data_IF_965777447269
#
_entry.id   IF_965777447269
#
_cell.length_a   1.000
_cell.length_b   1.000
_cell.length_c   1.000
_cell.angle_alpha   90.00
_cell.angle_beta   90.00
_cell.angle_gamma   90.00
#
_symmetry.space_group_name_H-M   'P 1'
#
loop_
_entity.id
_entity.type
_entity.pdbx_description
1 polymer ?
#
# COMPACT_ATOMS: atom_id res chain seq x y z
N UNK A 1 9.35 1.98 -5.80
CA UNK A 1 7.81 0.74 -5.90
C UNK A 1 6.87 1.23 -6.85
N UNK A 2 6.72 -0.19 -7.90
CA UNK A 2 5.48 0.23 -8.94
C UNK A 2 4.11 -0.06 -8.22
N UNK A 3 3.24 0.76 -9.07
CA UNK A 3 1.81 0.89 -8.47
C UNK A 3 1.49 -1.07 -8.59
N UNK A 4 1.82 -1.16 -9.23
CA UNK A 4 1.96 -2.96 -9.53
C UNK A 4 2.33 -3.71 -7.90
N UNK A 5 3.51 -3.25 -7.61
CA UNK A 5 3.92 -3.84 -6.22
C UNK A 5 3.03 -3.37 -5.35
N UNK A 6 2.53 -2.38 -5.33
CA UNK A 6 1.95 -1.65 -4.06
C UNK A 6 0.67 -2.39 -3.88
N UNK A 7 -0.18 -2.47 -5.28
CA UNK A 7 -1.50 -3.01 -4.83
C UNK A 7 -0.44 -4.75 -4.66
N UNK A 8 0.20 -5.39 -4.87
CA UNK A 8 0.45 -6.98 -4.49
C UNK A 8 0.67 -6.68 -2.84
N UNK A 9 1.82 -5.55 -2.20
CA UNK A 9 1.85 -6.05 -0.63
C UNK A 9 0.35 -5.28 -0.07
N UNK A 10 -0.89 -4.66 -0.79
CA UNK A 10 -2.01 -4.45 -0.30
C UNK A 10 -3.09 -5.84 -0.01
N UNK A 11 -2.72 -6.82 -1.03
CA UNK A 11 -3.21 -7.93 -0.94
C UNK A 11 -2.86 -9.24 -0.39
N UNK A 12 -1.44 -8.70 -0.17
CA UNK A 12 -0.03 -9.88 0.68
C UNK A 12 -1.11 -9.76 2.28
N UNK A 13 -1.48 -8.35 2.74
CA UNK A 13 -1.33 -7.63 3.80
C UNK A 13 -2.57 -7.98 4.13
N UNK A 14 -3.71 -7.26 3.50
CA UNK A 14 -4.99 -7.31 3.93
C UNK A 14 -5.73 -8.27 2.77
N UNK A 15 -5.70 -9.01 2.10
CA UNK A 15 -6.23 -9.96 1.56
C UNK A 15 -6.75 -9.23 0.17
N UNK A 16 -7.27 -10.05 -0.94
CA UNK A 16 -7.76 -9.45 -2.27
C UNK A 16 -8.77 -8.85 -2.35
N UNK A 17 -9.88 -9.06 -1.05
CA UNK A 17 -11.04 -8.45 -0.87
C UNK A 17 -10.97 -7.26 -0.36
N UNK A 18 -10.40 -6.98 0.58
CA UNK A 18 -10.31 -6.42 1.61
C UNK A 18 -9.13 -5.16 1.05
N UNK A 19 -8.28 -5.38 0.49
CA UNK A 19 -7.57 -4.78 -0.20
C UNK A 19 -7.81 -3.28 -0.89
N UNK A 20 -8.80 -3.72 -1.46
CA UNK A 20 -9.28 -2.32 -2.46
C UNK A 20 -10.31 -1.40 -1.58
N UNK A 21 -10.99 -1.89 -1.01
CA UNK A 21 -11.55 -1.12 0.21
C UNK A 21 -10.88 -0.43 1.13
N UNK A 22 -9.62 -0.81 1.71
CA UNK A 22 -9.10 -0.21 2.59
C UNK A 22 -8.09 1.52 1.49
N UNK A 23 -7.87 0.65 0.23
CA UNK A 23 -6.98 1.82 -0.48
C UNK A 23 -7.68 2.81 -1.60
N UNK A 24 -9.41 2.40 -1.48
CA UNK A 24 -10.66 3.60 -1.62
C UNK A 24 -11.20 4.40 -0.68
N UNK A 25 -11.21 3.53 0.61
CA UNK A 25 -12.12 4.36 1.46
C UNK A 25 -11.52 4.93 3.11
N UNK A 26 -9.70 3.62 2.96
CA UNK A 26 -9.01 4.71 4.20
C UNK A 26 -8.23 5.78 4.18
N UNK A 27 -8.62 7.20 4.50
CA UNK A 27 -8.40 8.52 4.43
C UNK A 27 -6.70 8.33 5.11
N UNK A 28 -5.70 8.33 4.60
CA UNK A 28 -4.12 8.39 5.19
C UNK A 28 -4.26 9.87 5.66
N UNK A 29 -3.42 9.84 6.97
CA UNK A 29 -3.69 10.76 7.93
C UNK A 29 -2.94 12.21 7.34
N UNK A 30 -1.58 11.67 6.45
CA UNK A 30 -0.18 12.14 6.31
C UNK A 30 -0.70 13.07 5.18
N UNK A 31 -1.22 12.64 3.98
CA UNK A 31 -1.65 12.73 2.97
C UNK A 31 -3.15 13.41 2.60
N UNK A 32 -3.96 13.88 3.76
CA UNK A 32 -5.39 14.07 3.82
C UNK A 32 -6.12 13.32 2.54
N UNK A 33 -6.18 12.39 2.31
CA UNK A 33 -6.56 11.86 1.25
C UNK A 33 -6.42 10.08 1.12
N UNK A 34 -7.32 9.32 0.21
CA UNK A 34 -7.29 8.09 0.21
C UNK A 34 -5.82 7.44 -0.33
N UNK A 35 -5.30 6.05 -0.84
CA UNK A 35 -4.39 5.50 -1.41
C UNK A 35 -4.85 6.02 -2.58
N UNK A 36 -6.15 5.60 -3.35
CA UNK A 36 -6.47 5.40 -4.78
C UNK A 36 -6.48 6.99 -5.02
N UNK A 37 -6.92 7.71 -4.26
CA UNK A 37 -6.80 9.49 -4.72
C UNK A 37 -5.35 9.66 -4.50
N UNK A 38 -4.84 9.44 -4.01
CA UNK A 38 -3.01 10.06 -3.93
C UNK A 38 -2.37 9.03 -5.33
N UNK A 39 -2.80 8.16 -5.43
CA UNK A 39 -2.07 7.52 -6.22
C UNK A 39 -2.31 7.76 -7.62
N UNK A 40 -3.68 8.09 -7.84
CA UNK A 40 -4.21 8.98 -9.11
C UNK A 40 -3.69 10.26 -9.02
N UNK A 41 -3.19 10.99 -8.19
CA UNK A 41 -2.51 12.39 -8.02
C UNK A 41 -1.03 12.28 -8.25
N UNK A 42 -0.84 11.18 -8.40
CA UNK A 42 0.56 10.90 -9.09
C UNK A 42 2.06 10.79 -7.03
N UNK A 43 0.97 10.50 -5.94
CA UNK A 43 2.30 10.49 -5.31
C UNK A 43 2.49 9.10 -5.65
N UNK A 44 4.16 9.32 -4.70
CA UNK A 44 4.69 7.87 -4.81
C UNK A 44 4.12 7.06 -4.35
N UNK A 45 4.08 5.96 -4.91
CA UNK A 45 3.15 4.37 -4.21
C UNK A 45 3.95 3.98 -2.77
N UNK A 46 5.32 4.29 -3.16
CA UNK A 46 6.02 3.63 -1.63
C UNK A 46 5.40 4.80 -0.15
N UNK A 47 5.14 6.03 -0.16
CA UNK A 47 5.15 6.85 0.40
C UNK A 47 3.49 6.73 0.82
N UNK A 48 2.79 6.27 0.08
CA UNK A 48 1.64 5.74 0.02
C UNK A 48 1.28 4.38 1.12
N UNK A 49 2.04 3.27 0.56
CA UNK A 49 2.62 2.29 1.69
C UNK A 49 2.53 2.59 3.00
N UNK A 50 3.48 3.57 2.76
CA UNK A 50 3.86 3.53 4.03
C UNK A 50 2.79 4.22 5.47
N UNK A 51 2.70 5.27 4.67
CA UNK A 51 1.11 5.68 5.19
C UNK A 51 0.32 4.93 5.84
N UNK A 52 -0.36 3.70 4.88
CA UNK A 52 -1.25 2.45 4.89
C UNK A 52 -0.67 1.84 6.50
N UNK A 53 0.76 1.76 6.00
CA UNK A 53 1.24 0.47 7.04
C UNK A 53 1.75 1.41 8.58
N UNK A 54 2.13 2.93 8.47
CA UNK A 54 1.90 3.09 9.53
C UNK A 54 0.77 3.88 10.37
N UNK A 55 -0.80 3.22 9.53
CA UNK A 55 -2.56 3.52 9.96
C UNK A 55 -2.63 2.12 10.38
N UNK A 56 -2.50 1.14 9.48
CA UNK A 56 -2.64 0.06 10.20
C UNK A 56 -2.02 -0.31 11.06
N UNK A 57 -0.60 -0.03 11.36
CA UNK A 57 0.14 -1.04 12.12
C UNK A 57 0.67 -2.31 11.60
N UNK A 58 1.26 -2.12 10.46
CA UNK A 58 1.62 -2.97 9.78
C UNK A 58 3.22 -2.70 9.84
N UNK A 59 3.89 -4.35 10.88
CA UNK A 59 5.37 -3.94 11.33
C UNK A 59 6.32 -3.84 9.99
N UNK A 60 7.65 -3.36 10.42
CA UNK A 60 8.59 -3.24 9.72
C UNK A 60 9.15 -4.13 8.67
N UNK A 61 9.33 -5.47 9.29
CA UNK A 61 9.33 -6.62 8.50
C UNK A 61 8.57 -7.29 7.85
N UNK A 62 7.47 -6.62 7.47
CA UNK A 62 6.50 -7.11 6.48
C UNK A 62 5.62 -6.08 5.40
N UNK A 63 6.42 -5.15 5.55
CA UNK A 63 6.39 -3.92 4.71
C UNK A 63 6.82 -4.15 3.04
N UNK A 64 8.08 -4.88 3.01
CA UNK A 64 8.38 -5.65 1.86
C UNK A 64 8.21 -6.35 1.03
N UNK A 65 6.86 -7.05 1.65
CA UNK A 65 6.64 -8.69 1.43
C UNK A 65 7.48 -9.29 2.03
N UNK A 66 6.98 -10.75 1.04
CA UNK A 66 8.04 -11.64 0.91
C UNK A 66 9.61 -11.58 0.32
N UNK A 67 10.96 -11.82 0.33
CA UNK A 67 11.36 -11.59 -0.78
C UNK A 67 10.70 -12.50 -1.48
N UNK A 68 10.98 -12.01 -3.15
CA UNK A 68 10.56 -12.74 -3.84
C UNK A 68 11.60 -12.06 -4.88
N UNK A 69 12.35 -13.52 -5.33
CA UNK A 69 14.13 -13.29 -6.06
C UNK A 69 13.54 -12.35 -7.34
N UNK A 70 13.99 -11.77 -8.20
CA UNK A 70 13.31 -11.14 -9.52
C UNK A 70 13.14 -12.59 -10.24
N UNK A 71 11.96 -12.72 -11.01
CA UNK A 71 12.09 -13.79 -12.21
C UNK A 71 13.23 -13.20 -13.40
N UNK A 72 14.05 -14.31 -13.44
CA UNK A 72 14.35 -14.42 -14.52
C UNK A 72 13.79 -14.20 -16.14
#
# INVERSE_FOLDING_TARGET
MRLSEFRRLMDEEFGPANAGVIASSLVLPTLDTTADRALDAGWDPRRVWLDVCDLQGVPEHRRLGRDIPPRD
#
